data_IF_444084521036
#
_entry.id   IF_444084521036
#
_cell.length_a   1.000
_cell.length_b   1.000
_cell.length_c   1.000
_cell.angle_alpha   90.00
_cell.angle_beta   90.00
_cell.angle_gamma   90.00
#
_symmetry.space_group_name_H-M   'P 1'
#
loop_
_entity.id
_entity.type
_entity.pdbx_description
1 polymer ?
#
# COMPACT_ATOMS: atom_id res chain seq x y z
N UNK A 1 -51.69 -21.93 -36.75
CA UNK A 1 -51.16 -22.91 -36.03
C UNK A 1 -49.49 -22.01 -35.64
N UNK A 2 -48.57 -22.48 -34.96
CA UNK A 2 -47.54 -21.71 -34.53
C UNK A 2 -46.14 -21.68 -35.34
N UNK A 3 -45.91 -20.70 -36.23
CA UNK A 3 -44.61 -20.74 -36.96
C UNK A 3 -43.57 -19.77 -35.79
N UNK A 4 -42.30 -20.14 -36.22
CA UNK A 4 -41.41 -20.01 -35.37
C UNK A 4 -40.46 -18.65 -35.47
N UNK A 5 -40.63 -17.89 -36.05
CA UNK A 5 -39.78 -16.75 -36.61
C UNK A 5 -39.94 -15.40 -36.28
N UNK A 6 -39.92 -14.99 -34.40
CA UNK A 6 -40.31 -13.59 -34.49
C UNK A 6 -40.23 -13.58 -32.75
N UNK A 7 -39.45 -13.91 -31.87
CA UNK A 7 -39.52 -13.79 -30.42
C UNK A 7 -38.19 -12.46 -30.51
N UNK A 8 -37.60 -12.04 -31.08
CA UNK A 8 -36.37 -10.98 -30.78
C UNK A 8 -36.69 -9.34 -30.79
N UNK A 9 -37.88 -9.23 -31.17
CA UNK A 9 -38.27 -7.50 -31.37
C UNK A 9 -39.60 -7.52 -30.39
N UNK A 10 -39.83 -8.36 -29.51
CA UNK A 10 -40.74 -7.66 -28.20
C UNK A 10 -40.57 -6.82 -27.41
N UNK A 11 -39.41 -6.45 -27.63
CA UNK A 11 -39.04 -5.91 -25.76
C UNK A 11 -38.30 -4.10 -26.21
N UNK A 12 -39.81 -3.50 -26.94
CA UNK A 12 -39.22 -2.09 -27.01
C UNK A 12 -40.48 -1.53 -27.51
N UNK A 13 -41.29 -1.43 -26.44
CA UNK A 13 -42.26 -0.40 -26.58
C UNK A 13 -43.34 -0.30 -25.07
N UNK A 14 -42.32 -0.14 -23.93
CA UNK A 14 -42.58 0.66 -22.73
C UNK A 14 -42.01 1.91 -22.46
N UNK A 15 -42.08 2.60 -23.24
CA UNK A 15 -41.60 3.78 -22.70
C UNK A 15 -43.01 4.94 -22.87
N UNK A 16 -43.82 5.05 -22.38
CA UNK A 16 -44.85 5.68 -21.73
C UNK A 16 -45.71 5.74 -20.57
N UNK A 17 -44.84 5.34 -19.49
CA UNK A 17 -45.74 5.39 -18.22
C UNK A 17 -45.56 7.10 -17.52
N UNK A 18 -46.38 7.25 -16.59
CA UNK A 18 -45.99 7.89 -15.59
C UNK A 18 -45.69 7.62 -14.17
N UNK A 19 -44.73 7.83 -13.73
CA UNK A 19 -43.70 6.87 -12.55
C UNK A 19 -44.76 7.08 -11.12
N UNK A 20 -44.86 5.82 -10.70
CA UNK A 20 -45.56 6.40 -9.61
C UNK A 20 -44.10 6.62 -8.70
N UNK A 21 -44.78 7.60 -7.66
CA UNK A 21 -43.36 7.77 -6.50
C UNK A 21 -42.83 6.12 -6.05
N UNK A 22 -42.22 5.82 -5.87
CA UNK A 22 -41.35 4.76 -5.64
C UNK A 22 -41.86 4.33 -4.31
N UNK A 23 -42.31 3.36 -3.89
CA UNK A 23 -42.52 3.06 -1.81
C UNK A 23 -40.93 2.73 -1.59
N UNK A 24 -40.80 3.62 -0.69
CA UNK A 24 -39.44 3.29 0.44
C UNK A 24 -38.71 2.15 0.57
N UNK A 25 -39.92 0.99 0.53
CA UNK A 25 -39.59 0.05 1.11
C UNK A 25 -38.80 -1.02 0.28
N UNK A 26 -39.11 -0.88 -1.15
CA UNK A 26 -38.21 -1.47 -2.07
C UNK A 26 -36.78 -2.28 -2.00
N UNK A 27 -35.79 -2.83 -0.97
CA UNK A 27 -35.04 -3.55 -0.76
C UNK A 27 -34.47 -4.31 -2.20
N UNK A 28 -33.49 -3.74 -2.49
CA UNK A 28 -32.22 -5.05 -2.89
C UNK A 28 -32.11 -5.83 -4.19
N UNK A 29 -32.31 -5.16 -5.00
CA UNK A 29 -32.36 -6.19 -6.72
C UNK A 29 -31.12 -5.78 -7.63
N UNK A 30 -30.85 -4.62 -7.22
CA UNK A 30 -30.45 -3.70 -8.81
C UNK A 30 -28.43 -3.68 -8.53
N UNK A 31 -28.17 -4.28 -7.47
CA UNK A 31 -26.73 -3.83 -6.97
C UNK A 31 -25.39 -4.93 -7.54
N UNK A 32 -26.42 -6.23 -7.74
CA UNK A 32 -25.68 -7.03 -8.47
C UNK A 32 -24.78 -7.06 -9.53
N UNK A 33 -24.33 -6.42 -10.16
CA UNK A 33 -23.42 -6.43 -11.49
C UNK A 33 -22.40 -7.61 -11.26
N UNK A 34 -22.80 -8.56 -11.61
CA UNK A 34 -21.48 -10.18 -11.82
C UNK A 34 -20.64 -9.75 -12.76
N UNK A 35 -19.70 -8.74 -13.01
CA UNK A 35 -19.17 -8.17 -13.96
C UNK A 35 -18.43 -7.54 -14.03
N UNK A 36 -17.49 -7.12 -12.48
CA UNK A 36 -16.77 -6.95 -12.83
C UNK A 36 -15.58 -7.80 -12.29
N UNK A 37 -14.67 -7.93 -13.57
CA UNK A 37 -13.55 -8.58 -13.24
C UNK A 37 -12.59 -7.68 -12.72
N UNK A 38 -12.73 -7.82 -11.45
CA UNK A 38 -12.18 -7.60 -9.98
C UNK A 38 -10.95 -7.93 -10.56
N UNK A 39 -9.88 -7.58 -11.58
CA UNK A 39 -8.47 -8.23 -11.86
C UNK A 39 -7.83 -8.00 -10.63
N UNK A 40 -6.74 -8.93 -10.14
CA UNK A 40 -5.90 -9.06 -8.93
C UNK A 40 -4.68 -8.21 -8.65
N UNK A 41 -5.30 -6.63 -8.66
CA UNK A 41 -4.12 -5.71 -7.89
C UNK A 41 -4.40 -5.89 -6.31
N UNK A 42 -5.48 -6.12 -5.83
CA UNK A 42 -5.61 -5.84 -4.50
C UNK A 42 -4.89 -6.72 -3.16
N UNK A 43 -4.52 -8.15 -3.76
CA UNK A 43 -3.23 -9.05 -3.09
C UNK A 43 -2.04 -8.28 -3.44
N UNK A 44 -1.54 -7.60 -4.55
CA UNK A 44 -0.46 -7.10 -4.95
C UNK A 44 -0.09 -5.77 -4.07
N UNK A 45 -1.00 -4.81 -3.75
CA UNK A 45 -1.06 -3.81 -3.01
C UNK A 45 -1.12 -4.25 -1.91
N UNK A 46 -1.81 -5.10 -1.42
CA UNK A 46 -1.75 -5.21 0.09
C UNK A 46 0.05 -6.33 0.87
N UNK A 47 0.29 -6.30 -0.47
CA UNK A 47 1.52 -6.86 -0.16
C UNK A 47 2.68 -5.71 0.24
N UNK A 48 2.65 -5.30 -0.97
CA UNK A 48 3.41 -4.22 -1.09
C UNK A 48 3.30 -3.35 0.29
N UNK A 49 2.13 -3.10 0.37
CA UNK A 49 1.54 -1.99 1.70
C UNK A 49 2.00 -2.63 2.98
N UNK A 50 2.03 -3.96 3.27
CA UNK A 50 2.44 -4.42 4.07
C UNK A 50 4.58 -4.40 3.94
N UNK A 51 5.40 -4.70 3.22
CA UNK A 51 6.80 -4.99 3.16
C UNK A 51 7.19 -3.63 3.06
N UNK A 52 6.19 -2.70 2.51
CA UNK A 52 6.89 -0.82 3.00
C UNK A 52 6.76 -0.49 4.19
N UNK A 53 5.21 -1.20 5.25
CA UNK A 53 4.95 -1.10 6.68
C UNK A 53 5.95 -1.51 7.95
N UNK A 54 6.83 -2.61 7.19
CA UNK A 54 8.07 -3.30 7.86
C UNK A 54 9.13 -2.61 7.33
N UNK A 55 9.66 -2.28 6.46
CA UNK A 55 10.65 -1.14 6.01
C UNK A 55 10.95 0.11 6.89
N UNK A 56 9.02 0.78 7.32
CA UNK A 56 9.51 1.88 7.86
C UNK A 56 9.56 1.69 9.40
N UNK A 57 8.69 0.78 9.98
CA UNK A 57 9.39 0.04 11.40
C UNK A 57 10.89 -0.23 11.53
N UNK A 58 11.42 -0.84 10.63
CA UNK A 58 12.93 -1.49 10.93
C UNK A 58 13.71 -0.05 10.41
N UNK A 59 13.35 1.10 9.96
CA UNK A 59 14.40 2.45 9.58
C UNK A 59 14.22 3.14 10.54
N UNK A 60 12.77 2.70 11.73
CA UNK A 60 12.66 3.89 12.54
C UNK A 60 13.46 3.33 13.72
N UNK A 61 12.98 2.21 13.92
CA UNK A 61 14.04 1.39 15.08
C UNK A 61 15.27 1.57 14.73
N UNK A 62 15.63 1.82 13.49
CA UNK A 62 17.11 2.04 13.04
C UNK A 62 17.88 3.29 14.13
N UNK A 63 17.10 4.71 13.74
CA UNK A 63 17.03 5.84 14.23
C UNK A 63 16.67 5.82 15.74
N UNK A 64 15.78 4.91 16.26
CA UNK A 64 16.01 5.01 17.88
C UNK A 64 17.20 4.41 18.49
N UNK A 65 17.88 3.32 17.94
CA UNK A 65 18.62 2.64 18.09
C UNK A 65 19.96 3.67 18.21
N UNK A 66 20.82 4.81 17.36
CA UNK A 66 21.56 5.17 17.16
C UNK A 66 21.87 5.97 18.81
N UNK A 67 20.79 6.50 19.56
CA UNK A 67 20.72 7.09 20.38
C UNK A 67 21.18 6.08 21.97
N UNK A 68 21.10 5.03 21.71
CA UNK A 68 21.10 3.99 22.70
C UNK A 68 22.85 3.41 22.72
N UNK A 69 23.47 3.81 23.43
CA UNK A 69 25.09 3.54 23.70
C UNK A 69 25.32 1.95 23.78
N UNK A 70 25.32 1.09 22.68
CA UNK A 70 25.60 -0.33 22.93
C UNK A 70 27.14 -0.77 23.09
N UNK A 71 27.04 -1.32 24.30
CA UNK A 71 28.50 -1.85 24.29
C UNK A 71 28.79 -3.08 23.57
N UNK A 72 29.80 -3.20 23.25
CA UNK A 72 30.30 -4.81 22.18
C UNK A 72 29.62 -5.64 22.67
N UNK A 73 29.20 -7.28 22.20
CA UNK A 73 29.42 -8.34 22.67
C UNK A 73 28.06 -8.69 23.44
N UNK A 74 26.98 -7.75 23.52
CA UNK A 74 25.72 -8.10 23.79
C UNK A 74 24.56 -8.41 22.17
N UNK A 75 23.41 -9.08 22.82
CA UNK A 75 22.55 -9.16 22.52
C UNK A 75 22.07 -8.21 21.37
N UNK A 76 22.19 -6.98 22.02
CA UNK A 76 21.64 -5.62 20.89
C UNK A 76 22.71 -5.21 20.29
N UNK A 77 24.08 -5.57 20.51
CA UNK A 77 24.58 -5.48 19.00
C UNK A 77 25.12 -6.08 18.36
N UNK A 78 24.15 -7.38 18.33
CA UNK A 78 24.27 -8.79 17.32
C UNK A 78 22.77 -8.00 16.61
N UNK A 79 21.80 -7.58 16.66
CA UNK A 79 20.73 -6.99 16.51
C UNK A 79 21.07 -5.77 15.39
N UNK A 80 21.84 -4.56 16.02
CA UNK A 80 21.66 -3.97 15.53
C UNK A 80 22.69 -4.28 14.29
N UNK A 81 23.58 -5.13 14.18
CA UNK A 81 24.20 -5.20 13.53
C UNK A 81 23.28 -6.17 12.07
N UNK A 82 22.81 -6.46 12.29
CA UNK A 82 21.73 -7.77 11.51
C UNK A 82 20.88 -6.56 10.94
N UNK A 83 20.33 -5.27 11.84
CA UNK A 83 19.51 -4.47 11.11
C UNK A 83 20.17 -3.84 10.17
N UNK A 84 21.24 -3.49 10.26
CA UNK A 84 22.58 -2.72 9.49
C UNK A 84 23.10 -3.34 8.35
N UNK A 85 23.28 -4.85 8.55
CA UNK A 85 23.65 -5.58 7.19
C UNK A 85 22.29 -5.56 6.22
N UNK A 86 21.35 -5.63 6.74
CA UNK A 86 19.84 -5.80 5.80
C UNK A 86 19.68 -4.30 4.68
N UNK A 87 19.96 -3.43 6.10
CA UNK A 87 19.42 -1.88 4.82
C UNK A 87 20.76 -1.22 4.50
N UNK A 88 22.27 -1.29 4.63
CA UNK A 88 23.33 -1.20 3.73
C UNK A 88 23.16 -0.83 2.49
N UNK A 89 22.52 -2.46 2.25
CA UNK A 89 22.57 -1.75 0.47
C UNK A 89 21.46 -0.71 0.08
N UNK A 90 20.84 -0.97 0.62
CA UNK A 90 19.93 -0.05 0.29
C UNK A 90 20.16 1.60 0.53
N UNK A 91 20.90 1.70 1.84
CA UNK A 91 21.00 3.06 2.63
C UNK A 91 22.57 3.74 1.63
N UNK A 92 23.49 2.82 1.31
CA UNK A 92 24.54 3.06 0.94
C UNK A 92 24.80 3.87 -0.41
N UNK A 93 23.88 3.82 -1.22
CA UNK A 93 23.72 4.81 -2.09
C UNK A 93 23.81 6.12 -1.63
N UNK A 94 22.44 5.75 -0.93
CA UNK A 94 22.06 7.82 0.03
C UNK A 94 23.19 8.15 0.49
N UNK A 95 23.82 7.67 1.74
CA UNK A 95 24.83 7.98 1.96
C UNK A 95 26.13 8.25 1.23
N UNK A 96 26.43 7.63 0.44
CA UNK A 96 27.31 8.70 -0.60
C UNK A 96 26.51 10.18 -0.77
N UNK A 97 25.57 10.54 -1.03
CA UNK A 97 25.04 11.50 -1.40
C UNK A 97 24.79 12.35 0.15
N UNK A 98 24.56 12.04 1.40
CA UNK A 98 24.43 12.43 2.38
C UNK A 98 24.82 11.97 3.36
N UNK A 99 26.26 12.38 3.86
CA UNK A 99 26.96 11.62 4.89
C UNK A 99 26.10 11.90 5.96
N UNK A 100 26.53 10.84 7.38
CA UNK A 100 25.62 10.61 8.17
C UNK A 100 26.35 12.27 9.34
N UNK A 101 25.12 12.98 9.98
CA UNK A 101 25.72 14.19 10.82
C UNK A 101 26.38 13.55 12.36
N UNK A 102 27.57 13.99 12.06
CA UNK A 102 27.79 14.07 13.66
C UNK A 102 27.59 14.73 14.58
N UNK A 103 26.45 14.23 15.73
CA UNK A 103 26.04 15.14 16.71
C UNK A 103 26.39 14.83 18.22
N UNK A 104 26.97 15.86 18.73
CA UNK A 104 28.01 15.62 20.18
C UNK A 104 28.62 14.25 20.29
N UNK A 105 27.69 13.42 21.22
CA UNK A 105 28.42 11.75 21.53
C UNK A 105 28.29 10.70 20.62
N UNK A 106 27.08 11.30 19.10
CA UNK A 106 26.81 10.04 18.34
C UNK A 106 26.74 10.39 16.27
N UNK A 107 26.27 9.82 15.85
CA UNK A 107 26.14 9.80 14.65
C UNK A 107 24.62 10.08 14.16
N UNK A 108 24.15 10.60 13.11
CA UNK A 108 22.60 11.00 13.45
C UNK A 108 22.60 10.54 11.56
N UNK A 109 22.18 9.21 11.50
CA UNK A 109 21.71 8.73 9.95
C UNK A 109 20.34 9.23 9.38
N UNK A 110 20.71 10.28 8.42
CA UNK A 110 19.86 11.12 7.85
C UNK A 110 19.01 9.88 6.47
N UNK A 111 19.91 9.20 6.23
CA UNK A 111 19.57 7.79 4.98
C UNK A 111 18.06 7.32 5.29
N UNK A 112 18.12 6.86 6.25
CA UNK A 112 16.60 5.96 6.98
C UNK A 112 15.60 7.56 6.78
N UNK A 113 15.64 8.22 7.12
CA UNK A 113 14.47 9.39 6.75
C UNK A 113 14.52 9.95 5.40
N UNK A 114 15.85 10.15 4.71
CA UNK A 114 15.60 10.33 3.46
C UNK A 114 14.88 9.01 2.72
N UNK A 115 14.83 7.66 2.93
CA UNK A 115 14.28 6.14 2.70
C UNK A 115 12.78 6.12 2.63
N UNK A 116 12.28 7.05 3.76
CA UNK A 116 11.16 6.81 4.20
C UNK A 116 10.27 7.79 3.41
N UNK A 117 10.85 8.83 3.36
CA UNK A 117 10.31 9.85 2.39
C UNK A 117 10.02 9.20 1.10
N UNK A 118 10.97 8.64 0.44
CA UNK A 118 11.27 8.30 -0.68
C UNK A 118 9.94 6.96 -1.05
N UNK A 119 9.97 6.52 0.01
CA UNK A 119 9.05 5.30 0.09
C UNK A 119 7.95 5.99 0.09
N UNK A 120 7.27 7.13 0.87
CA UNK A 120 5.81 7.11 1.26
C UNK A 120 5.48 8.16 -0.29
N UNK A 121 6.94 8.87 -0.87
CA UNK A 121 6.73 9.41 -1.94
C UNK A 121 6.18 8.54 -3.22
N UNK A 122 7.00 7.12 -3.10
CA UNK A 122 6.67 6.09 -4.08
C UNK A 122 5.45 5.31 -3.72
N UNK A 123 4.94 5.56 -3.06
CA UNK A 123 3.31 5.20 -2.17
C UNK A 123 2.04 5.96 -2.88
N UNK A 124 2.44 7.63 -2.43
CA UNK A 124 1.55 7.92 -3.68
C UNK A 124 1.34 8.14 -5.17
N UNK A 125 2.55 7.71 -5.67
CA UNK A 125 2.40 7.93 -6.86
C UNK A 125 1.70 6.72 -7.64
N UNK A 126 1.93 5.48 -6.63
CA UNK A 126 1.90 4.19 -7.25
C UNK A 126 0.29 3.99 -6.83
N UNK A 127 -0.46 4.42 -5.99
CA UNK A 127 -1.75 4.83 -5.84
C UNK A 127 -2.46 5.52 -5.43
#
# INVERSE_FOLDING_TARGET
MCEWTGCLWACQETLSWPLPPAPIWFGSAAQSLPGRMDSMPDSIIRILDGLFSVFYLVLTARILLTWIPVQSGGLLADIIDVLNSLTEPLLAPIRKIIPPIPLGMGYLDLSPLILMLLVNFLRRLLY
#
